data_IF_956096572927
#
_entry.id   IF_956096572927
#
_cell.length_a   1.000
_cell.length_b   1.000
_cell.length_c   1.000
_cell.angle_alpha   90.00
_cell.angle_beta   90.00
_cell.angle_gamma   90.00
#
_symmetry.space_group_name_H-M   'P 1'
#
loop_
_entity.id
_entity.type
_entity.pdbx_description
1 polymer ?
#
# COMPACT_ATOMS: atom_id res chain seq x y z
N UNK A 1 -30.00 -21.61 3.10
CA UNK A 1 -28.99 -20.72 4.06
C UNK A 1 -28.03 -21.01 3.82
N UNK A 2 -27.25 -19.69 2.76
CA UNK A 2 -25.76 -19.65 2.40
C UNK A 2 -25.54 -18.36 2.44
N UNK A 3 -26.01 -17.89 3.46
CA UNK A 3 -25.78 -16.76 4.11
C UNK A 3 -24.64 -16.66 4.80
N UNK A 4 -24.13 -17.54 5.85
CA UNK A 4 -22.77 -17.27 6.99
C UNK A 4 -21.85 -17.69 5.82
N UNK A 5 -21.64 -18.52 4.83
CA UNK A 5 -20.31 -19.63 4.38
C UNK A 5 -19.16 -18.50 3.65
N UNK A 6 -18.35 -18.60 4.37
CA UNK A 6 -17.80 -17.79 3.97
C UNK A 6 -16.48 -18.56 2.11
N UNK A 7 -16.28 -18.52 1.34
CA UNK A 7 -15.82 -18.29 -0.29
C UNK A 7 -14.83 -18.82 0.09
N UNK A 8 -13.88 -17.69 0.63
CA UNK A 8 -12.25 -17.49 0.90
C UNK A 8 -11.99 -16.64 1.84
N UNK A 9 -11.01 -16.35 1.43
CA UNK A 9 -9.89 -15.30 2.47
C UNK A 9 -11.09 -13.92 2.29
N UNK A 10 -11.28 -13.03 3.21
CA UNK A 10 -12.05 -11.72 3.51
C UNK A 10 -11.24 -10.58 2.27
N UNK A 11 -11.89 -10.15 1.71
CA UNK A 11 -11.10 -9.08 1.07
C UNK A 11 -10.82 -7.65 1.49
N UNK A 12 -9.55 -7.46 2.34
CA UNK A 12 -8.88 -6.49 2.81
C UNK A 12 -8.81 -5.70 2.64
N UNK A 13 -9.19 -3.77 2.91
CA UNK A 13 -8.68 -2.49 1.89
C UNK A 13 -8.31 -1.73 3.41
N UNK A 14 -7.06 -1.18 3.09
CA UNK A 14 -6.48 -0.01 3.80
C UNK A 14 -6.57 1.07 3.42
N UNK A 15 -6.67 2.19 3.82
CA UNK A 15 -6.81 3.66 3.56
C UNK A 15 -5.87 4.08 4.56
N UNK A 16 -4.74 5.03 3.75
CA UNK A 16 -3.91 5.80 4.53
C UNK A 16 -3.70 6.89 3.80
N UNK A 17 -3.49 8.32 5.03
CA UNK A 17 -3.25 9.28 4.78
C UNK A 17 -1.91 9.39 5.31
N UNK A 18 -1.07 10.19 5.17
CA UNK A 18 0.25 10.63 5.51
C UNK A 18 0.30 12.26 4.91
N UNK A 19 0.81 12.98 6.04
CA UNK A 19 1.56 14.25 5.55
C UNK A 19 2.91 14.16 5.78
N UNK A 20 3.71 14.81 4.56
CA UNK A 20 5.42 14.72 4.22
C UNK A 20 5.29 16.92 4.29
N UNK A 21 6.57 16.51 5.25
CA UNK A 21 7.17 18.06 5.59
C UNK A 21 8.53 17.85 5.68
N UNK A 22 8.75 18.98 4.86
CA UNK A 22 10.53 19.43 4.62
C UNK A 22 11.33 20.62 5.77
N UNK A 23 10.20 20.98 6.34
CA UNK A 23 10.31 22.18 7.19
C UNK A 23 11.43 22.15 8.02
N UNK A 24 11.88 20.63 8.89
CA UNK A 24 12.79 20.13 9.67
C UNK A 24 14.24 20.04 8.37
N UNK A 25 13.93 19.75 7.60
CA UNK A 25 15.11 19.48 6.35
C UNK A 25 15.93 20.73 6.00
N UNK A 26 15.23 21.93 5.83
CA UNK A 26 15.20 23.17 4.56
C UNK A 26 15.55 23.90 6.26
N UNK A 27 15.82 23.69 7.27
CA UNK A 27 16.48 24.49 8.69
C UNK A 27 18.44 23.97 8.62
N UNK A 28 17.88 23.03 7.75
CA UNK A 28 19.60 22.43 7.87
C UNK A 28 20.24 21.98 6.47
N UNK A 29 19.84 23.50 5.82
CA UNK A 29 20.27 23.12 4.28
C UNK A 29 22.02 22.81 3.16
N UNK A 30 22.44 22.48 4.17
CA UNK A 30 23.82 22.44 4.10
C UNK A 30 24.11 20.65 4.13
N UNK A 31 23.25 20.03 5.30
CA UNK A 31 23.13 18.59 5.57
C UNK A 31 22.29 18.35 4.79
N UNK A 32 21.21 19.12 3.82
CA UNK A 32 20.11 18.50 3.63
C UNK A 32 20.06 19.27 1.83
N UNK A 33 21.10 18.76 1.19
CA UNK A 33 21.03 19.40 -0.05
C UNK A 33 20.24 19.29 -1.08
N UNK A 34 19.49 17.91 -1.27
CA UNK A 34 18.32 17.55 -2.40
C UNK A 34 17.14 18.12 -1.79
N UNK A 35 16.58 18.28 -0.54
CA UNK A 35 15.56 19.00 0.10
C UNK A 35 16.14 20.62 -0.13
N UNK A 36 16.77 21.32 0.22
CA UNK A 36 17.28 22.77 -0.52
C UNK A 36 16.98 22.70 -1.68
N UNK A 37 17.26 21.70 -2.90
CA UNK A 37 17.23 21.86 -4.15
C UNK A 37 16.00 21.77 -4.89
N UNK A 38 15.18 20.61 -4.07
CA UNK A 38 14.01 20.02 -4.99
C UNK A 38 12.77 19.51 -3.57
N UNK A 39 13.02 20.30 -2.74
CA UNK A 39 11.71 19.99 -1.82
C UNK A 39 11.09 18.34 -1.51
N UNK A 40 10.41 18.11 -1.83
CA UNK A 40 9.67 16.90 -1.56
C UNK A 40 9.44 16.03 -2.79
N UNK A 41 9.82 16.45 -3.82
CA UNK A 41 9.73 16.01 -5.17
C UNK A 41 9.82 14.42 -5.42
N UNK A 42 11.85 14.10 -4.85
CA UNK A 42 12.05 12.62 -4.78
C UNK A 42 11.50 11.84 -4.09
N UNK A 43 10.84 12.54 -3.05
CA UNK A 43 10.19 11.34 -2.48
C UNK A 43 8.72 10.83 -2.63
N UNK A 44 7.93 12.06 -3.45
CA UNK A 44 6.75 11.85 -3.78
C UNK A 44 6.93 11.04 -5.35
N UNK A 45 8.12 11.53 -6.17
CA UNK A 45 8.49 10.67 -7.17
C UNK A 45 9.07 9.16 -6.89
N UNK A 46 9.32 8.43 -5.66
CA UNK A 46 9.50 7.42 -5.32
C UNK A 46 8.22 6.35 -5.43
N UNK A 47 6.90 7.35 -4.76
CA UNK A 47 5.78 7.01 -4.63
C UNK A 47 5.04 6.60 -5.62
N UNK A 48 5.13 7.22 -6.55
CA UNK A 48 4.50 7.54 -7.93
C UNK A 48 4.93 6.09 -8.82
N UNK A 49 6.66 6.21 -8.41
CA UNK A 49 7.20 4.73 -9.35
C UNK A 49 6.27 3.51 -8.26
N UNK A 50 5.42 3.67 -7.80
CA UNK A 50 5.13 2.19 -7.26
C UNK A 50 3.77 1.84 -8.24
N UNK A 51 3.33 3.05 -8.80
CA UNK A 51 2.15 2.71 -9.49
C UNK A 51 2.73 2.67 -11.11
N UNK A 52 3.57 3.23 -11.25
CA UNK A 52 4.33 3.11 -12.65
C UNK A 52 5.48 2.17 -13.28
N UNK A 53 5.38 1.70 -14.03
CA UNK A 53 6.58 0.74 -15.18
C UNK A 53 7.54 1.86 -15.38
N UNK A 54 8.51 1.26 -15.66
CA UNK A 54 9.84 2.28 -16.13
C UNK A 54 9.66 2.37 -17.25
N UNK A 55 10.62 3.15 -17.69
CA UNK A 55 10.91 4.11 -19.30
C UNK A 55 10.97 2.66 -20.12
N UNK A 56 12.34 2.08 -19.78
CA UNK A 56 12.93 0.92 -20.53
C UNK A 56 11.83 0.27 -20.52
N UNK A 57 10.83 -0.09 -19.69
CA UNK A 57 9.67 -1.32 -20.01
C UNK A 57 8.89 -0.61 -20.96
N UNK A 58 8.25 0.49 -20.66
CA UNK A 58 7.63 0.76 -21.84
C UNK A 58 8.03 1.05 -23.11
N UNK A 59 9.15 1.30 -23.55
CA UNK A 59 9.73 1.36 -24.50
C UNK A 59 9.95 0.06 -25.29
N UNK A 60 10.51 -1.02 -24.61
CA UNK A 60 10.30 -2.24 -24.60
C UNK A 60 9.32 -2.99 -25.45
N UNK A 61 7.87 -2.51 -24.53
CA UNK A 61 7.15 -3.31 -25.34
C UNK A 61 6.21 -2.02 -26.58
N UNK A 62 6.78 -0.68 -26.53
CA UNK A 62 6.47 -0.36 -27.75
C UNK A 62 7.69 -1.09 -28.69
N UNK A 63 8.36 -1.11 -28.98
CA UNK A 63 9.33 -1.68 -29.87
C UNK A 63 8.72 -3.32 -30.18
N UNK A 64 8.52 -3.90 -29.41
CA UNK A 64 7.41 -5.11 -29.33
C UNK A 64 6.21 -5.59 -30.32
N UNK A 65 5.41 -4.60 -29.90
CA UNK A 65 4.22 -3.86 -30.26
C UNK A 65 4.26 -3.52 -32.24
N UNK A 66 5.40 -2.31 -32.26
CA UNK A 66 6.05 -2.38 -33.76
C UNK A 66 6.90 -3.23 -34.19
N UNK A 67 7.49 -4.69 -33.48
CA UNK A 67 7.52 -5.60 -34.45
C UNK A 67 6.60 -6.67 -34.70
N UNK A 68 5.18 -6.92 -34.33
CA UNK A 68 4.29 -7.34 -34.33
C UNK A 68 3.64 -8.50 -33.67
N UNK A 69 4.16 -8.20 -32.26
CA UNK A 69 4.00 -9.12 -31.33
C UNK A 69 3.18 -8.65 -30.32
N UNK A 70 2.34 -8.85 -30.19
CA UNK A 70 1.52 -8.24 -29.32
C UNK A 70 1.23 -9.35 -28.10
N UNK A 71 1.43 -8.74 -26.78
CA UNK A 71 1.69 -9.37 -25.39
C UNK A 71 0.54 -9.43 -25.25
N UNK A 72 0.10 -10.57 -24.69
CA UNK A 72 -1.07 -10.79 -24.47
C UNK A 72 -1.58 -10.70 -23.07
N UNK A 73 -0.55 -10.79 -22.02
CA UNK A 73 0.17 -10.79 -20.26
C UNK A 73 0.69 -9.60 -20.10
N UNK A 74 -0.37 -8.51 -19.33
CA UNK A 74 0.11 -7.34 -18.59
C UNK A 74 1.46 -8.05 -18.43
N UNK A 75 2.66 -6.82 -17.73
CA UNK A 75 3.78 -7.28 -17.30
C UNK A 75 3.33 -7.17 -15.67
N UNK A 76 3.95 -7.74 -14.91
CA UNK A 76 3.72 -8.36 -13.11
C UNK A 76 4.55 -7.14 -12.78
N UNK A 77 3.72 -6.64 -11.84
CA UNK A 77 4.42 -5.39 -11.02
C UNK A 77 4.99 -5.86 -10.01
N UNK A 78 6.28 -4.96 -9.09
CA UNK A 78 6.43 -5.67 -7.95
C UNK A 78 5.75 -5.84 -7.01
N UNK A 79 6.02 -6.71 -6.11
CA UNK A 79 5.05 -7.36 -4.89
C UNK A 79 5.39 -5.99 -4.19
N UNK A 80 4.72 -5.11 -3.70
CA UNK A 80 4.21 -4.12 -2.71
C UNK A 80 3.79 -4.85 -1.83
N UNK A 81 4.79 -4.54 -0.18
CA UNK A 81 4.24 -4.65 1.14
C UNK A 81 3.73 -3.62 1.96
N UNK A 82 2.83 -3.56 2.94
CA UNK A 82 2.52 -2.57 3.65
C UNK A 82 3.06 -3.28 5.23
N UNK A 83 3.82 -2.32 5.42
CA UNK A 83 4.69 -2.75 6.43
C UNK A 83 4.08 -1.71 7.86
N UNK A 84 3.18 -2.21 8.76
CA UNK A 84 2.60 -1.73 9.97
C UNK A 84 3.13 -1.93 11.20
N UNK A 85 4.27 -2.33 11.80
CA UNK A 85 4.65 -2.70 13.05
C UNK A 85 5.11 -4.31 12.31
N UNK A 86 6.12 -4.39 13.14
CA UNK A 86 6.60 -6.21 13.54
C UNK A 86 5.39 -7.22 12.93
N UNK A 87 4.32 -6.90 13.42
CA UNK A 87 3.14 -8.33 13.38
C UNK A 87 2.02 -7.89 12.54
N UNK A 88 2.39 -6.49 11.74
CA UNK A 88 1.64 -6.45 10.52
C UNK A 88 2.18 -5.74 9.44
N UNK A 89 2.47 -7.06 8.73
CA UNK A 89 3.16 -7.22 7.64
C UNK A 89 2.11 -7.79 6.38
N UNK A 90 1.66 -6.97 5.32
CA UNK A 90 0.75 -7.60 4.40
C UNK A 90 1.26 -7.50 2.78
N UNK A 91 1.14 -8.14 1.88
CA UNK A 91 1.14 -8.07 0.55
C UNK A 91 -0.13 -7.30 0.15
N UNK A 92 0.16 -6.17 -0.72
CA UNK A 92 -0.89 -5.09 -1.32
C UNK A 92 -0.73 -4.62 -3.04
N UNK A 93 -2.20 -4.61 -3.05
CA UNK A 93 -1.93 -3.67 -4.56
C UNK A 93 -2.36 -2.14 -4.34
N UNK A 94 -1.99 -1.23 -4.56
CA UNK A 94 -2.12 0.37 -4.33
C UNK A 94 -3.80 0.04 -5.46
N UNK A 95 -4.78 0.69 -5.37
CA UNK A 95 -6.39 1.19 -5.25
C UNK A 95 -6.40 2.28 -6.14
N UNK A 96 -5.86 3.04 -5.40
CA UNK A 96 -6.41 4.57 -5.23
C UNK A 96 -4.46 5.19 -4.57
N UNK A 97 -4.32 6.38 -5.42
CA UNK A 97 -3.14 7.13 -5.17
C UNK A 97 -2.99 8.45 -4.77
N UNK A 98 -3.35 9.28 -4.78
CA UNK A 98 -3.66 10.75 -4.61
C UNK A 98 -2.28 11.70 -3.83
N UNK A 99 -2.18 12.55 -4.32
CA UNK A 99 -0.59 13.36 -3.63
C UNK A 99 -1.91 14.81 -4.26
N UNK A 100 -1.77 15.70 -2.66
CA UNK A 100 -2.31 17.00 -2.80
C UNK A 100 -0.70 17.82 -1.97
N UNK A 101 -0.47 18.68 -2.89
CA UNK A 101 0.72 19.58 -2.26
C UNK A 101 0.41 21.09 -1.67
N UNK A 102 0.71 21.43 -1.15
CA UNK A 102 0.06 22.06 -0.23
C UNK A 102 1.28 23.89 -0.14
N UNK A 103 2.50 23.48 0.07
CA UNK A 103 3.34 24.27 0.89
C UNK A 103 4.58 24.09 -0.76
N UNK A 104 4.72 25.18 -1.22
CA UNK A 104 6.33 25.51 -2.00
C UNK A 104 7.33 26.18 -1.70
N UNK A 105 8.84 26.07 -1.61
CA UNK A 105 9.60 26.97 -1.45
C UNK A 105 9.20 27.83 -2.81
N UNK A 106 10.24 29.15 -3.09
CA UNK A 106 10.37 30.21 -3.92
C UNK A 106 10.92 29.71 -5.45
N UNK A 107 11.36 28.58 -5.71
CA UNK A 107 11.32 27.96 -7.15
C UNK A 107 10.54 27.12 -7.05
N UNK A 108 9.28 27.06 -6.53
CA UNK A 108 7.87 25.86 -6.31
C UNK A 108 8.64 24.66 -6.25
N UNK A 109 9.22 24.26 -5.17
CA UNK A 109 9.41 22.60 -4.80
C UNK A 109 8.62 22.64 -4.31
N UNK A 110 7.16 21.63 -3.83
CA UNK A 110 6.56 21.30 -2.60
C UNK A 110 7.48 20.75 -1.65
N UNK A 111 7.08 21.27 -0.53
CA UNK A 111 7.49 21.58 0.65
C UNK A 111 6.75 21.06 1.85
N UNK A 112 5.70 21.12 1.83
CA UNK A 112 4.48 20.24 2.41
C UNK A 112 3.66 19.18 1.69
N UNK A 113 3.39 18.33 1.49
CA UNK A 113 2.46 17.71 0.53
C UNK A 113 1.60 16.16 2.02
N UNK A 114 0.33 16.44 1.14
CA UNK A 114 -0.65 14.84 1.58
C UNK A 114 -0.77 14.13 1.10
N UNK A 115 -0.88 12.90 1.23
CA UNK A 115 -0.81 11.58 0.60
C UNK A 115 -1.56 10.84 1.03
N UNK A 116 -2.72 10.19 0.00
CA UNK A 116 -4.07 9.34 0.64
C UNK A 116 -3.94 8.23 -1.00
N UNK A 117 -3.53 6.83 0.09
CA UNK A 117 -3.36 5.48 -0.30
C UNK A 117 -4.68 4.79 0.29
N UNK A 118 -5.15 4.03 -0.90
CA UNK A 118 -6.39 3.25 -0.95
C UNK A 118 -5.17 1.88 -1.45
N UNK A 119 -5.48 0.54 -0.67
CA UNK A 119 -4.24 -0.61 -1.02
C UNK A 119 -6.07 -1.67 -0.58
N UNK A 120 -5.39 -2.83 -1.50
CA UNK A 120 -6.07 -4.03 -1.06
C UNK A 120 -4.89 -4.69 -1.01
N UNK A 121 -5.48 -5.33 0.25
CA UNK A 121 -4.80 -6.58 0.84
C UNK A 121 -4.70 -8.05 -0.37
N UNK A 122 -3.76 -8.95 -0.89
CA UNK A 122 -3.41 -9.70 -1.70
C UNK A 122 -3.61 -10.80 -1.05
N UNK A 123 -4.19 -11.83 -1.23
CA UNK A 123 -4.77 -12.88 -0.41
C UNK A 123 -3.91 -14.35 -1.34
N UNK A 124 -4.52 -15.69 -0.66
CA UNK A 124 -4.00 -16.46 -1.70
C UNK A 124 -4.96 -16.78 -2.90
N UNK A 125 -6.55 -16.11 -3.06
CA UNK A 125 -6.91 -16.19 -3.92
C UNK A 125 -6.62 -15.47 -4.96
N UNK A 126 -5.94 -14.46 -4.41
CA UNK A 126 -5.47 -13.38 -5.80
C UNK A 126 -3.92 -13.97 -6.45
N UNK A 127 -3.09 -14.51 -5.48
CA UNK A 127 -1.72 -14.93 -5.70
C UNK A 127 -1.14 -16.08 -5.14
N UNK A 128 -1.92 -17.22 -5.06
CA UNK A 128 -1.99 -18.20 -4.70
C UNK A 128 -0.84 -18.84 -3.48
N UNK A 129 -1.08 -20.33 -2.68
CA UNK A 129 -0.37 -20.72 -1.95
C UNK A 129 1.25 -20.47 -2.41
N UNK A 130 1.83 -20.61 -3.79
CA UNK A 130 2.92 -21.36 -4.56
C UNK A 130 3.99 -19.79 -4.06
N UNK A 131 2.92 -18.34 -4.69
CA UNK A 131 3.49 -17.31 -4.75
C UNK A 131 4.00 -16.77 -3.30
N UNK A 132 5.10 -15.77 -2.98
CA UNK A 132 5.96 -15.50 -1.79
C UNK A 132 4.75 -14.52 -1.38
N UNK A 133 4.08 -13.89 -1.79
CA UNK A 133 2.93 -12.91 -1.47
C UNK A 133 1.99 -13.62 -0.30
N UNK A 134 1.74 -15.06 -1.28
CA UNK A 134 0.32 -15.67 -0.54
C UNK A 134 1.12 -15.99 0.96
N UNK A 135 2.47 -16.73 0.70
CA UNK A 135 3.22 -17.13 2.06
C UNK A 135 2.87 -15.88 2.93
N UNK A 136 3.21 -15.08 2.19
CA UNK A 136 3.16 -13.47 3.67
C UNK A 136 1.61 -13.26 4.04
N UNK A 137 0.64 -13.62 3.04
CA UNK A 137 -0.85 -13.00 3.66
C UNK A 137 -0.97 -14.24 4.76
N UNK A 138 -0.49 -15.94 4.52
CA UNK A 138 -0.92 -17.12 5.36
C UNK A 138 -0.24 -16.69 6.84
N UNK A 139 0.85 -15.83 7.20
CA UNK A 139 1.81 -15.46 8.20
C UNK A 139 0.34 -14.07 8.83
N UNK A 140 0.57 -12.87 7.90
CA UNK A 140 -0.27 -12.40 8.70
C UNK A 140 -1.25 -12.98 8.80
N UNK A 141 -2.47 -13.96 8.32
CA UNK A 141 -3.52 -14.23 9.06
C UNK A 141 -3.56 -15.01 10.26
N UNK A 142 -2.52 -15.64 10.43
CA UNK A 142 -2.10 -16.73 11.51
C UNK A 142 -1.70 -15.94 12.79
N UNK A 143 -0.91 -14.80 12.29
CA UNK A 143 -0.63 -13.28 13.28
C UNK A 143 -2.05 -12.87 14.13
N UNK A 144 -2.91 -12.75 12.56
CA UNK A 144 -4.18 -11.96 13.06
C UNK A 144 -4.81 -13.07 14.06
N UNK A 145 -5.08 -14.45 13.99
CA UNK A 145 -5.80 -15.31 14.84
C UNK A 145 -5.13 -15.65 15.78
N UNK A 146 -3.95 -15.49 16.00
CA UNK A 146 -2.75 -15.82 17.67
C UNK A 146 -3.54 -14.27 18.22
N UNK A 147 -3.76 -13.10 17.62
CA UNK A 147 -4.10 -11.55 18.52
C UNK A 147 -5.01 -11.95 19.02
N UNK A 148 -6.27 -11.96 17.88
CA UNK A 148 -8.00 -12.64 17.98
C UNK A 148 -7.69 -13.41 19.51
N UNK A 149 -7.15 -14.76 19.73
CA UNK A 149 -7.04 -15.16 20.72
C UNK A 149 -6.61 -14.75 22.43
N UNK A 150 -5.89 -13.73 22.30
CA UNK A 150 -4.89 -13.21 22.97
C UNK A 150 -6.36 -11.85 23.68
N UNK A 151 -7.74 -12.26 22.70
CA UNK A 151 -8.42 -10.42 22.83
C UNK A 151 -9.30 -11.56 24.30
N UNK A 152 -9.67 -10.43 25.33
CA UNK A 152 -10.60 -10.57 26.05
C UNK A 152 -12.20 -10.68 25.47
N UNK A 153 -12.84 -11.85 25.29
CA UNK A 153 -14.41 -11.78 25.36
C UNK A 153 -14.99 -10.81 26.07
N UNK A 154 -16.04 -10.06 25.91
CA UNK A 154 -16.58 -9.38 27.14
C UNK A 154 -17.72 -10.13 26.98
N UNK A 155 -18.58 -10.27 28.10
CA UNK A 155 -19.81 -10.88 28.55
C UNK A 155 -20.88 -10.12 27.53
N UNK A 156 -21.77 -10.89 27.21
CA UNK A 156 -23.10 -10.17 26.55
C UNK A 156 -24.03 -9.24 27.60
N UNK A 157 -23.81 -9.81 29.03
CA UNK A 157 -24.60 -8.79 29.87
C UNK A 157 -23.80 -7.16 29.91
N UNK A 158 -22.49 -7.23 29.35
CA UNK A 158 -22.15 -5.93 29.45
C UNK A 158 -22.44 -5.25 28.14
N UNK A 159 -23.14 -5.73 26.98
CA UNK A 159 -24.06 -4.79 25.67
C UNK A 159 -25.04 -5.14 26.31
N UNK A 160 -26.01 -5.29 27.55
CA UNK A 160 -27.00 -4.82 27.84
C UNK A 160 -27.97 -5.86 27.40
N UNK A 161 -27.62 -7.20 26.72
CA UNK A 161 -28.35 -8.31 26.57
C UNK A 161 -28.28 -9.47 27.62
N UNK A 162 -29.61 -9.53 28.05
CA UNK A 162 -29.88 -10.77 29.31
C UNK A 162 -29.44 -12.32 28.90
N UNK A 163 -29.61 -12.20 27.60
CA UNK A 163 -29.53 -13.57 26.91
C UNK A 163 -29.94 -13.34 25.21
N UNK A 164 -29.35 -14.42 24.25
CA UNK A 164 -29.76 -14.37 23.09
C UNK A 164 -31.50 -14.81 23.04
N UNK A 165 -32.41 -13.88 22.00
CA UNK A 165 -33.72 -14.12 22.28
C UNK A 165 -34.05 -15.41 22.32
#
# INVERSE_FOLDING_TARGET
VDALRLRGPAVETIKLEAELDAADQLELPEQNPTAAQLGLQPQLAQLEMLVNPTVETLQAEDALANAGTLEIIPMEQALTLFVWSKNRVVPVRLTEFSVTEEAFDPHLNPIRAKISFGLRVLNVDDLGFGHPGGRIFMTYLGNKEQLAARATSVAISVLGLGGLP
#
